data_IF_503818961102
#
_entry.id   IF_503818961102
#
_cell.length_a   1.000
_cell.length_b   1.000
_cell.length_c   1.000
_cell.angle_alpha   90.00
_cell.angle_beta   90.00
_cell.angle_gamma   90.00
#
_symmetry.space_group_name_H-M   'P 1'
#
loop_
_entity.id
_entity.type
_entity.pdbx_description
1 polymer ?
#
# COMPACT_ATOMS: atom_id res chain seq x y z
N UNK A 1 2.27 10.32 30.12
CA UNK A 1 3.01 11.18 28.84
C UNK A 1 2.17 12.32 28.73
N UNK A 2 2.33 13.74 28.38
CA UNK A 2 2.08 14.67 28.26
C UNK A 2 1.61 14.84 26.34
N UNK A 3 0.13 15.39 26.66
CA UNK A 3 0.33 15.43 24.82
C UNK A 3 1.05 16.31 23.84
N UNK A 4 1.48 16.42 22.73
CA UNK A 4 1.95 17.35 22.08
C UNK A 4 1.18 18.47 21.75
N UNK A 5 2.01 19.66 21.57
CA UNK A 5 1.46 20.70 21.21
C UNK A 5 0.55 20.92 19.18
N UNK A 6 1.59 20.10 19.05
CA UNK A 6 0.94 19.38 17.82
C UNK A 6 -0.72 19.14 17.34
N UNK A 7 -1.06 19.03 19.26
CA UNK A 7 -2.92 18.43 19.28
C UNK A 7 -3.70 19.26 19.65
N UNK A 8 -3.94 19.93 18.82
CA UNK A 8 -5.18 20.47 19.71
C UNK A 8 -6.65 20.49 19.45
N UNK A 9 -7.81 20.79 20.63
CA UNK A 9 -9.49 20.86 20.17
C UNK A 9 -9.68 22.16 19.85
N UNK A 10 -10.66 22.12 19.19
CA UNK A 10 -11.49 23.07 19.23
C UNK A 10 -13.16 22.69 18.72
N UNK A 11 -13.92 23.74 18.75
CA UNK A 11 -15.40 24.13 18.64
C UNK A 11 -15.91 23.81 19.93
N UNK A 12 -17.17 23.63 19.67
CA UNK A 12 -18.44 23.45 21.02
C UNK A 12 -19.48 22.70 20.58
N UNK A 13 -20.36 22.31 21.92
CA UNK A 13 -21.30 21.62 21.65
C UNK A 13 -22.54 21.91 20.29
N UNK A 14 -23.11 20.75 19.46
CA UNK A 14 -22.16 19.37 19.59
C UNK A 14 -21.33 19.10 18.36
N UNK A 15 -20.89 20.32 17.69
CA UNK A 15 -19.63 19.94 16.69
C UNK A 15 -18.34 20.13 18.00
N UNK A 16 -17.04 19.08 17.68
CA UNK A 16 -15.87 18.93 18.00
C UNK A 16 -14.86 18.98 16.75
N UNK A 17 -13.63 19.18 17.34
CA UNK A 17 -12.71 19.11 15.79
C UNK A 17 -11.23 19.00 16.83
N UNK A 18 -10.60 17.67 16.10
CA UNK A 18 -9.47 17.59 16.45
C UNK A 18 -8.32 18.21 15.30
N UNK A 19 -7.80 19.03 16.09
CA UNK A 19 -6.42 19.56 14.84
C UNK A 19 -5.22 18.73 15.11
N UNK A 20 -4.62 18.27 14.24
CA UNK A 20 -3.13 17.44 14.13
C UNK A 20 -2.52 18.57 12.93
N UNK A 21 -1.21 19.33 13.79
CA UNK A 21 -0.85 20.57 12.71
C UNK A 21 0.83 19.76 12.58
N UNK A 22 1.53 19.50 11.60
CA UNK A 22 2.65 18.88 11.31
C UNK A 22 2.46 17.24 11.78
N UNK A 23 1.57 16.73 10.92
CA UNK A 23 0.90 15.25 11.49
C UNK A 23 2.69 14.90 10.67
N UNK A 24 2.99 13.31 12.06
CA UNK A 24 4.26 12.41 11.86
C UNK A 24 3.86 11.76 11.73
N UNK A 25 4.59 10.14 11.28
CA UNK A 25 4.33 8.90 11.12
C UNK A 25 4.46 8.17 12.46
N UNK A 26 4.34 8.52 13.47
CA UNK A 26 3.86 8.17 14.97
C UNK A 26 2.58 8.58 15.73
N UNK A 27 1.97 9.70 14.34
CA UNK A 27 0.34 10.39 14.87
C UNK A 27 -0.77 9.00 14.15
N UNK A 28 0.33 7.86 13.46
CA UNK A 28 -0.84 7.01 12.38
C UNK A 28 -1.56 6.30 14.01
N UNK A 29 -2.77 5.91 13.71
CA UNK A 29 -3.46 5.07 14.52
C UNK A 29 -5.10 5.50 14.69
N UNK A 30 -5.76 4.91 15.66
CA UNK A 30 -7.13 4.90 15.98
C UNK A 30 -7.53 6.52 16.80
N UNK A 31 -8.75 6.98 16.02
CA UNK A 31 -9.03 8.23 17.36
C UNK A 31 -10.53 7.83 17.10
N UNK A 32 -11.02 8.44 18.21
CA UNK A 32 -12.20 8.22 19.25
C UNK A 32 -12.38 9.37 19.66
N UNK A 33 -13.85 9.77 18.87
CA UNK A 33 -14.84 11.17 19.83
C UNK A 33 -15.71 10.33 20.64
N UNK A 34 -15.13 11.24 21.77
CA UNK A 34 -15.99 10.20 23.27
C UNK A 34 -16.65 11.47 23.94
N UNK A 35 -17.73 12.11 24.01
CA UNK A 35 -18.64 12.64 25.04
C UNK A 35 -18.59 12.51 26.45
N UNK A 36 -18.62 12.96 27.46
CA UNK A 36 -19.02 12.18 28.58
C UNK A 36 -20.31 13.87 28.94
N UNK A 37 -21.95 13.11 29.29
CA UNK A 37 -22.69 14.12 30.02
C UNK A 37 -23.58 13.68 30.83
N UNK A 38 -23.49 14.36 32.05
CA UNK A 38 -23.52 13.88 33.90
C UNK A 38 -23.94 12.44 33.33
N UNK A 39 -22.70 11.60 34.05
CA UNK A 39 -22.34 9.71 34.07
C UNK A 39 -22.96 9.30 33.40
N UNK A 40 -23.21 9.55 31.85
CA UNK A 40 -23.40 8.70 31.06
C UNK A 40 -22.20 9.03 29.92
N UNK A 41 -21.35 8.33 29.28
CA UNK A 41 -20.89 8.57 28.12
C UNK A 41 -21.25 7.94 26.77
N UNK A 42 -21.32 8.74 25.68
CA UNK A 42 -22.03 8.68 24.70
C UNK A 42 -20.77 8.87 23.91
N UNK A 43 -20.40 7.59 23.09
CA UNK A 43 -19.53 7.88 21.87
C UNK A 43 -20.29 7.46 20.27
N UNK A 44 -19.90 8.54 19.76
CA UNK A 44 -20.21 8.21 18.00
C UNK A 44 -19.86 9.14 17.20
N UNK A 45 -18.39 8.63 17.71
CA UNK A 45 -17.36 9.48 16.90
C UNK A 45 -16.17 8.08 16.04
N UNK A 46 -15.71 7.67 15.21
CA UNK A 46 -14.88 6.98 14.99
C UNK A 46 -14.08 7.44 13.35
N UNK A 47 -12.39 7.59 13.89
CA UNK A 47 -12.35 8.10 12.52
C UNK A 47 -11.04 6.97 12.26
N UNK A 48 -10.16 6.49 10.77
CA UNK A 48 -9.02 5.82 11.62
C UNK A 48 -8.02 6.74 10.99
N UNK A 49 -7.23 7.39 11.09
CA UNK A 49 -5.99 8.26 10.63
C UNK A 49 -5.27 7.71 10.26
N UNK A 50 -5.00 6.99 8.60
CA UNK A 50 -4.42 6.76 8.08
C UNK A 50 -3.19 7.63 7.38
N UNK A 51 -2.15 8.00 8.22
CA UNK A 51 -1.05 8.40 6.99
C UNK A 51 0.14 7.66 6.18
N UNK A 52 -0.58 8.61 5.39
CA UNK A 52 0.14 8.36 4.05
C UNK A 52 1.61 9.31 4.17
N UNK A 53 2.72 8.39 4.83
CA UNK A 53 4.01 8.82 4.29
C UNK A 53 3.91 8.56 3.12
N UNK A 54 4.18 9.46 1.84
CA UNK A 54 3.94 10.26 0.97
C UNK A 54 4.09 8.64 0.02
N UNK A 55 2.97 8.60 -0.42
CA UNK A 55 2.95 6.80 -1.18
C UNK A 55 3.89 6.97 -1.69
N UNK A 56 4.88 5.75 -1.91
CA UNK A 56 6.03 5.66 -2.67
C UNK A 56 5.83 4.56 -4.14
N UNK A 57 5.33 5.42 -5.04
CA UNK A 57 5.49 4.32 -5.98
C UNK A 57 7.01 3.63 -6.32
N UNK A 58 6.45 2.12 -6.44
CA UNK A 58 7.00 1.27 -6.55
C UNK A 58 8.11 1.07 -8.18
N UNK A 59 9.33 1.09 -7.75
CA UNK A 59 10.04 1.19 -9.17
C UNK A 59 9.79 -0.29 -9.54
N UNK A 60 10.03 -0.31 -10.79
CA UNK A 60 9.73 -1.39 -11.98
C UNK A 60 10.77 -1.86 -12.30
N UNK A 61 11.85 -3.38 -12.37
CA UNK A 61 12.61 -3.53 -13.20
C UNK A 61 11.76 -5.11 -14.00
N UNK A 62 12.13 -4.96 -15.34
CA UNK A 62 11.72 -6.49 -16.20
C UNK A 62 13.06 -6.90 -16.52
N UNK A 63 12.65 -7.90 -16.15
CA UNK A 63 13.80 -9.02 -16.50
C UNK A 63 13.26 -9.88 -17.90
N UNK A 64 14.52 -9.81 -18.81
CA UNK A 64 13.97 -10.87 -20.13
C UNK A 64 14.42 -12.57 -19.74
N UNK A 65 13.35 -13.29 -20.28
CA UNK A 65 13.68 -14.78 -20.16
C UNK A 65 15.10 -15.08 -20.43
N UNK A 66 15.96 -16.42 -20.05
CA UNK A 66 16.94 -16.58 -20.44
C UNK A 66 17.35 -17.28 -21.60
N UNK A 67 18.10 -16.94 -22.25
CA UNK A 67 18.46 -17.82 -23.18
C UNK A 67 18.12 -19.23 -23.44
N UNK A 68 18.47 -19.78 -22.14
CA UNK A 68 18.54 -21.44 -22.27
C UNK A 68 17.19 -21.30 -22.73
N UNK A 69 15.86 -21.12 -22.11
CA UNK A 69 14.68 -21.51 -21.76
C UNK A 69 14.01 -20.98 -23.24
N UNK A 70 14.95 -19.97 -24.00
CA UNK A 70 14.24 -19.77 -24.93
C UNK A 70 14.77 -20.55 -25.96
N UNK A 71 15.40 -21.73 -26.05
CA UNK A 71 16.24 -22.67 -26.63
C UNK A 71 15.11 -24.21 -26.47
N UNK A 72 14.45 -23.88 -25.11
CA UNK A 72 13.20 -25.07 -24.78
C UNK A 72 11.62 -24.43 -24.98
N UNK A 73 11.95 -23.75 -25.99
CA UNK A 73 9.97 -23.13 -26.65
C UNK A 73 9.68 -22.48 -25.53
N UNK A 74 10.65 -21.84 -24.52
CA UNK A 74 9.48 -21.38 -23.33
C UNK A 74 10.14 -20.20 -23.12
N UNK A 75 9.11 -18.91 -22.66
CA UNK A 75 9.96 -17.27 -22.44
C UNK A 75 8.90 -17.41 -20.65
N UNK A 76 9.56 -17.21 -19.91
CA UNK A 76 9.19 -16.84 -18.57
C UNK A 76 9.49 -14.77 -18.33
N UNK A 77 8.95 -14.07 -18.15
CA UNK A 77 9.21 -12.64 -17.65
C UNK A 77 9.18 -12.21 -16.60
N UNK A 78 10.24 -11.82 -15.92
CA UNK A 78 9.96 -11.29 -14.39
C UNK A 78 10.18 -10.13 -14.48
N UNK A 79 8.74 -9.29 -13.73
CA UNK A 79 8.71 -7.85 -12.98
C UNK A 79 9.16 -7.96 -11.53
N UNK A 80 9.46 -6.94 -11.16
CA UNK A 80 10.36 -6.83 -9.57
C UNK A 80 9.57 -5.45 -9.55
N UNK A 81 8.92 -5.05 -8.71
CA UNK A 81 8.65 -4.03 -7.90
C UNK A 81 9.35 -4.04 -6.66
N UNK A 82 9.77 -2.96 -6.70
CA UNK A 82 10.91 -2.29 -5.48
C UNK A 82 10.14 -1.14 -4.64
N UNK A 83 10.39 -1.03 -3.25
CA UNK A 83 10.38 -0.08 -2.47
C UNK A 83 8.76 0.63 -2.50
N UNK A 84 8.39 0.11 -2.93
CA UNK A 84 6.73 0.67 -2.61
C UNK A 84 5.48 0.60 -1.64
N UNK A 85 4.97 1.52 -1.11
CA UNK A 85 3.81 1.76 0.00
C UNK A 85 2.62 2.23 -0.87
N UNK A 86 1.82 1.95 -0.04
CA UNK A 86 1.13 1.01 0.47
C UNK A 86 1.53 -0.56 0.17
N UNK A 87 0.98 -1.32 1.12
CA UNK A 87 1.46 -2.52 0.92
C UNK A 87 0.56 -3.18 -0.80
N UNK A 88 -0.96 -2.73 -0.90
CA UNK A 88 -1.82 -2.55 -1.65
C UNK A 88 -1.42 -2.16 -3.33
N UNK A 89 -0.67 -1.78 -3.88
CA UNK A 89 0.16 -1.92 -5.13
C UNK A 89 -0.25 -3.15 -5.72
N UNK A 90 -0.86 -3.05 -7.37
CA UNK A 90 -0.58 -4.75 -8.07
C UNK A 90 -0.06 -4.37 -9.29
N UNK A 91 0.48 -5.56 -9.58
CA UNK A 91 1.17 -5.32 -10.98
C UNK A 91 0.55 -6.52 -11.63
N UNK A 92 0.56 -5.74 -13.12
CA UNK A 92 -0.35 -6.35 -13.95
C UNK A 92 0.80 -6.36 -15.53
N UNK A 93 0.15 -7.64 -16.33
CA UNK A 93 0.65 -7.93 -17.28
C UNK A 93 -0.62 -7.75 -18.47
N UNK A 94 0.71 -6.56 -19.73
CA UNK A 94 -0.38 -6.50 -20.88
C UNK A 94 0.51 -6.99 -22.19
N UNK A 95 0.37 -7.95 -22.62
CA UNK A 95 1.04 -8.34 -24.23
C UNK A 95 -0.09 -7.62 -25.54
N UNK A 96 0.59 -6.79 -26.29
CA UNK A 96 0.18 -6.25 -27.40
C UNK A 96 -0.90 -5.54 -26.97
N UNK A 97 -0.53 -4.68 -25.72
CA UNK A 97 -2.14 -3.76 -25.80
C UNK A 97 -2.98 -4.22 -24.60
N UNK A 98 -2.91 -6.25 -24.75
CA UNK A 98 -4.22 -6.74 -24.03
C UNK A 98 -3.78 -6.95 -22.86
N UNK A 99 -4.82 -6.74 -21.54
CA UNK A 99 -4.29 -7.30 -20.51
C UNK A 99 -4.33 -8.58 -20.47
N UNK A 100 -3.35 -9.38 -19.62
CA UNK A 100 -3.11 -11.08 -19.13
C UNK A 100 -3.08 -11.26 -17.75
N UNK A 101 -4.05 -12.68 -18.05
CA UNK A 101 -3.89 -13.46 -16.29
C UNK A 101 -3.54 -14.49 -16.37
N UNK A 102 -3.30 -14.75 -17.76
CA UNK A 102 -3.48 -16.60 -18.06
C UNK A 102 -1.93 -16.55 -18.31
N UNK A 103 -1.23 -17.50 -17.08
CA UNK A 103 0.40 -17.76 -17.39
C UNK A 103 1.43 -16.67 -16.15
N UNK A 104 0.24 -15.99 -15.55
CA UNK A 104 0.55 -14.67 -14.46
C UNK A 104 0.99 -15.67 -12.91
N UNK A 105 2.18 -15.33 -12.16
CA UNK A 105 2.61 -16.13 -11.19
C UNK A 105 2.65 -14.36 -10.12
N UNK A 106 2.23 -14.25 -9.03
CA UNK A 106 2.29 -12.81 -8.21
C UNK A 106 3.06 -13.80 -6.86
N UNK A 107 4.03 -13.00 -6.39
CA UNK A 107 4.95 -13.26 -5.09
C UNK A 107 3.73 -11.80 -3.59
N UNK A 108 3.94 -12.96 -2.54
CA UNK A 108 3.75 -12.21 -1.45
C UNK A 108 4.12 -10.86 -1.59
N UNK A 109 3.86 -9.59 -1.18
CA UNK A 109 4.40 -8.03 -0.77
C UNK A 109 5.03 -8.43 0.39
N UNK A 110 6.21 -8.29 0.43
CA UNK A 110 7.59 -8.50 1.96
C UNK A 110 7.92 -6.73 1.76
N UNK A 111 7.12 -7.08 3.33
CA UNK A 111 8.10 -5.45 4.01
C UNK A 111 9.91 -5.62 4.35
N UNK A 112 10.44 -4.71 3.50
CA UNK A 112 11.86 -4.62 3.83
C UNK A 112 12.45 -3.86 5.33
N UNK A 113 13.63 -3.33 5.34
CA UNK A 113 13.97 -3.13 6.59
C UNK A 113 13.91 -1.39 6.35
N UNK A 114 13.70 -1.27 5.40
CA UNK A 114 13.82 0.37 4.64
C UNK A 114 11.93 1.30 4.73
N UNK A 115 11.01 0.14 5.59
CA UNK A 115 9.85 -0.30 5.91
C UNK A 115 8.92 0.22 4.50
N UNK A 116 9.71 -0.16 3.25
CA UNK A 116 8.88 -0.43 2.08
C UNK A 116 8.55 -1.67 1.88
N UNK A 117 7.46 -2.11 0.93
CA UNK A 117 7.48 -3.05 0.29
C UNK A 117 7.99 -3.39 -0.84
N UNK A 118 8.38 -4.66 -1.56
CA UNK A 118 8.77 -5.41 -2.36
C UNK A 118 8.12 -6.63 -2.89
N UNK A 119 7.81 -6.87 -4.07
CA UNK A 119 7.17 -8.12 -4.70
C UNK A 119 7.37 -8.22 -6.26
N UNK A 120 7.31 -9.21 -6.89
CA UNK A 120 7.44 -10.47 -7.79
C UNK A 120 6.19 -10.54 -8.61
N UNK A 121 6.31 -10.31 -9.85
CA UNK A 121 5.35 -11.27 -10.75
C UNK A 121 6.21 -11.95 -12.00
N UNK A 122 5.78 -12.86 -12.29
CA UNK A 122 6.11 -13.77 -13.71
C UNK A 122 4.90 -13.73 -14.79
N UNK A 123 4.87 -13.55 -15.87
CA UNK A 123 4.79 -14.35 -16.70
C UNK A 123 5.22 -15.01 -17.88
N UNK A 124 4.89 -16.30 -17.52
CA UNK A 124 5.12 -17.73 -18.35
C UNK A 124 4.04 -17.90 -20.13
N UNK A 125 4.98 -17.92 -20.78
CA UNK A 125 4.61 -17.67 -22.23
C UNK A 125 4.80 -19.00 -23.26
N UNK A 126 3.85 -19.80 -23.48
CA UNK A 126 4.57 -20.87 -23.99
C UNK A 126 4.28 -20.63 -25.68
N UNK A 127 4.69 -21.96 -26.45
CA UNK A 127 4.78 -21.57 -28.16
C UNK A 127 3.74 -22.14 -28.73
N UNK A 128 2.67 -22.08 -27.75
CA UNK A 128 1.15 -22.40 -28.29
C UNK A 128 0.58 -20.27 -28.78
N UNK A 129 1.31 -19.81 -29.07
CA UNK A 129 0.76 -18.40 -29.44
C UNK A 129 1.74 -17.26 -30.22
N UNK A 130 2.70 -18.53 -30.87
CA UNK A 130 3.41 -17.40 -31.99
C UNK A 130 2.51 -17.68 -33.44
#
# INVERSE_FOLDING_TARGET
KPVPDRFSESGSEPDFILNICGVQPEDAGDYYCMGAYSDICFGHGYFHLCLSLAAARPALTVLPPSRDELQQGKATVLCVASKGFPSDWKLSWKVDGSSRSSGVHLSPSQLQKDRLYSWSSSLSLTESVF
#
